data_IF_102358363554
#
_entry.id   IF_102358363554
#
_cell.length_a   1.000
_cell.length_b   1.000
_cell.length_c   1.000
_cell.angle_alpha   90.00
_cell.angle_beta   90.00
_cell.angle_gamma   90.00
#
_symmetry.space_group_name_H-M   'P 1'
#
loop_
_entity.id
_entity.type
_entity.pdbx_description
1 polymer ?
#
# COMPACT_ATOMS: atom_id res chain seq x y z
N UNK A 1 -7.89 5.23 11.36
CA UNK A 1 -6.72 5.47 11.22
C UNK A 1 -6.57 7.02 11.35
N UNK A 2 -5.31 7.17 12.03
CA UNK A 2 -4.60 9.06 12.75
C UNK A 2 -4.99 9.46 11.68
N UNK A 3 -3.77 9.14 10.61
CA UNK A 3 -3.53 9.70 9.17
C UNK A 3 -4.93 10.29 8.43
N UNK A 4 -5.84 9.43 8.63
CA UNK A 4 -7.07 9.49 7.93
C UNK A 4 -7.74 10.48 8.52
N UNK A 5 -7.91 9.95 9.96
CA UNK A 5 -8.98 11.33 10.50
C UNK A 5 -8.47 12.88 10.44
N UNK A 6 -7.22 12.84 10.28
CA UNK A 6 -6.37 14.63 9.99
C UNK A 6 -6.23 14.79 9.01
N UNK A 7 -7.09 13.80 7.77
CA UNK A 7 -6.85 14.35 6.35
C UNK A 7 -4.95 14.75 6.24
N UNK A 8 -4.11 13.96 6.69
CA UNK A 8 -3.00 14.08 6.57
C UNK A 8 -2.48 13.48 4.79
N UNK A 9 -1.55 13.93 4.58
CA UNK A 9 -0.77 13.70 3.38
C UNK A 9 0.65 13.51 2.97
N UNK A 10 1.50 12.72 2.48
CA UNK A 10 2.96 12.37 2.97
C UNK A 10 3.34 12.17 3.86
N UNK A 11 2.41 11.05 4.43
CA UNK A 11 2.73 10.50 5.87
C UNK A 11 3.77 9.03 5.56
N UNK A 12 4.30 8.81 6.04
CA UNK A 12 4.71 7.17 6.61
C UNK A 12 4.06 6.62 7.71
N UNK A 13 3.58 5.50 6.65
CA UNK A 13 2.65 4.50 7.67
C UNK A 13 3.22 3.39 7.30
N UNK A 14 2.95 2.41 8.33
CA UNK A 14 3.14 0.71 8.58
C UNK A 14 1.58 0.51 8.61
N UNK A 15 1.03 -0.66 8.48
CA UNK A 15 0.12 -0.73 8.53
C UNK A 15 -0.34 -2.60 8.22
N UNK A 16 -1.14 -3.22 8.42
CA UNK A 16 -1.58 -4.76 7.91
C UNK A 16 -3.07 -5.05 7.99
N UNK A 17 -3.45 -5.80 7.08
CA UNK A 17 -4.75 -6.03 6.60
C UNK A 17 -4.76 -6.99 5.80
N UNK A 18 -5.98 -7.49 5.44
CA UNK A 18 -6.51 -8.50 4.26
C UNK A 18 -7.34 -7.53 2.89
N UNK A 19 -6.79 -8.30 2.18
CA UNK A 19 -6.92 -7.85 0.65
C UNK A 19 -8.49 -8.29 0.65
N UNK A 20 -9.48 -7.48 -0.05
CA UNK A 20 -10.35 -7.36 0.01
C UNK A 20 -11.27 -6.75 -1.49
N UNK A 21 -9.95 -6.41 -2.48
CA UNK A 21 -10.40 -6.74 -3.53
C UNK A 21 -8.73 -6.43 -5.06
N UNK A 22 -9.11 -6.96 -5.84
CA UNK A 22 -7.80 -6.70 -6.58
C UNK A 22 -7.98 -5.97 -7.66
N UNK A 23 -7.27 -4.57 -7.87
CA UNK A 23 -7.93 -4.06 -9.10
C UNK A 23 -6.75 -4.80 -9.85
N UNK A 24 -7.14 -3.31 -11.88
CA UNK A 24 -6.11 -4.04 -12.62
C UNK A 24 -4.85 -3.06 -12.70
N UNK A 25 -3.98 -3.51 -12.70
CA UNK A 25 -2.86 -2.55 -12.96
C UNK A 25 -2.95 -1.51 -13.81
N UNK A 26 -2.20 0.05 -13.66
CA UNK A 26 -2.08 1.34 -13.42
C UNK A 26 -1.35 0.88 -14.59
N UNK A 27 -1.44 1.47 -15.81
CA UNK A 27 -0.14 1.03 -16.85
C UNK A 27 -0.24 2.47 -17.18
N UNK A 28 -0.39 3.54 -17.02
CA UNK A 28 -0.35 5.21 -17.23
C UNK A 28 1.08 5.07 -16.63
N UNK A 29 1.77 5.55 -17.30
CA UNK A 29 3.24 6.30 -16.83
C UNK A 29 4.27 5.55 -16.27
N UNK A 30 4.58 5.44 -14.74
CA UNK A 30 5.02 4.30 -14.23
C UNK A 30 4.02 3.49 -13.93
N UNK A 31 4.04 1.88 -13.85
CA UNK A 31 3.23 0.62 -13.42
C UNK A 31 2.91 0.49 -11.87
N UNK A 32 1.63 0.28 -11.65
CA UNK A 32 1.31 0.36 -10.38
C UNK A 32 0.38 -0.83 -10.11
N UNK A 33 1.01 -2.16 -9.21
CA UNK A 33 0.03 -3.35 -8.77
C UNK A 33 -0.43 -2.39 -7.83
N UNK A 34 -2.38 -2.69 -8.08
CA UNK A 34 -3.53 -1.97 -7.04
C UNK A 34 -4.46 -3.05 -6.34
N UNK A 35 -4.27 -2.92 -4.64
CA UNK A 35 -5.16 -3.59 -4.32
C UNK A 35 -5.64 -2.88 -3.31
N UNK A 36 -6.82 -3.41 -2.81
CA UNK A 36 -7.37 -2.31 -1.69
C UNK A 36 -7.32 -3.53 -0.41
N UNK A 37 -7.07 -2.80 0.63
CA UNK A 37 -6.52 -3.46 2.05
C UNK A 37 -7.22 -3.09 3.25
N UNK A 38 -8.27 -4.35 3.86
CA UNK A 38 -9.21 -3.59 5.31
C UNK A 38 -7.96 -3.58 6.27
N UNK A 39 -7.78 -2.49 6.89
CA UNK A 39 -6.90 -2.44 7.87
C UNK A 39 -7.37 -3.35 9.82
N UNK A 40 -6.64 -4.04 10.02
CA UNK A 40 -6.79 -4.80 11.04
C UNK A 40 -6.86 -4.19 12.12
N UNK A 41 -7.67 -4.57 13.24
CA UNK A 41 -8.13 -3.86 14.17
C UNK A 41 -8.66 -2.64 14.21
N UNK A 42 -8.83 -1.84 13.28
CA UNK A 42 -9.60 -0.50 13.48
C UNK A 42 -10.90 -0.67 13.18
N UNK A 43 -11.60 0.35 14.02
CA UNK A 43 -12.77 0.64 14.27
C UNK A 43 -13.35 1.92 13.89
N UNK A 44 -14.16 2.49 13.28
CA UNK A 44 -15.23 1.13 12.36
C UNK A 44 -13.93 0.88 10.90
N UNK A 45 -14.76 -0.01 10.26
CA UNK A 45 -13.59 -0.48 9.25
C UNK A 45 -13.18 0.55 8.52
N UNK A 46 -12.15 0.49 7.79
CA UNK A 46 -11.01 1.14 6.82
C UNK A 46 -10.28 0.70 5.80
N UNK A 47 -10.51 1.15 4.99
CA UNK A 47 -9.66 0.59 4.03
C UNK A 47 -8.79 1.56 3.26
N UNK A 48 -7.88 1.00 2.58
CA UNK A 48 -6.84 1.94 1.91
C UNK A 48 -6.28 1.27 0.67
N UNK A 49 -6.40 1.71 -0.32
CA UNK A 49 -5.37 1.40 -2.04
C UNK A 49 -4.06 1.37 -1.47
N UNK A 50 -3.50 0.65 -1.64
CA UNK A 50 -1.92 0.02 -2.07
C UNK A 50 -1.66 0.32 -3.59
N UNK A 51 -0.48 1.16 -3.64
CA UNK A 51 -0.24 1.33 -5.36
C UNK A 51 1.17 1.28 -5.25
N UNK A 52 1.45 -0.01 -5.63
CA UNK A 52 2.73 -0.42 -5.52
C UNK A 52 3.42 -0.31 -6.66
N UNK A 53 4.67 0.21 -7.14
CA UNK A 53 5.36 0.71 -8.26
C UNK A 53 6.08 -0.76 -8.68
N UNK A 54 5.71 -1.34 -9.71
CA UNK A 54 5.96 -2.37 -10.12
C UNK A 54 7.40 -2.26 -11.53
N UNK A 55 7.70 -0.93 -11.58
CA UNK A 55 8.39 -0.57 -12.22
C UNK A 55 9.96 -0.68 -11.37
N UNK A 56 9.80 -0.10 -10.40
CA UNK A 56 10.81 0.11 -9.44
C UNK A 56 11.34 -0.98 -8.49
N UNK A 57 10.15 -1.95 -8.24
CA UNK A 57 10.00 -3.18 -7.24
C UNK A 57 8.92 -4.08 -7.71
N UNK A 58 9.64 -5.49 -7.27
CA UNK A 58 9.35 -6.60 -7.86
C UNK A 58 7.37 -6.92 -7.18
N UNK A 59 6.53 -7.18 -8.24
CA UNK A 59 5.17 -7.72 -8.55
C UNK A 59 4.70 -8.21 -7.06
N UNK A 60 4.05 -8.41 -6.18
CA UNK A 60 3.86 -8.75 -5.50
C UNK A 60 2.81 -10.48 -5.70
N UNK A 61 3.86 -11.05 -6.68
CA UNK A 61 3.40 -12.53 -7.02
C UNK A 61 2.06 -13.70 -5.78
N UNK A 62 1.06 -13.69 -7.15
CA UNK A 62 -0.10 -14.76 -5.98
C UNK A 62 -1.04 -13.89 -4.92
N UNK A 63 -1.03 -12.24 -5.16
CA UNK A 63 -1.62 -11.95 -4.07
C UNK A 63 -3.25 -12.10 -4.60
N UNK A 64 -3.83 -12.62 -3.79
CA UNK A 64 -5.52 -12.82 -3.81
C UNK A 64 -6.52 -12.15 -2.85
N UNK A 65 -7.61 -12.42 -2.73
CA UNK A 65 -8.43 -11.81 -2.12
C UNK A 65 -8.47 -12.77 -0.86
N UNK A 66 -8.73 -11.85 0.59
CA UNK A 66 -8.88 -12.86 1.57
C UNK A 66 -6.91 -13.06 2.48
N UNK A 67 -6.05 -12.39 1.33
CA UNK A 67 -4.76 -12.53 2.22
C UNK A 67 -4.28 -11.73 3.02
N UNK A 68 -3.48 -11.84 3.98
CA UNK A 68 -2.99 -11.20 4.71
C UNK A 68 -1.56 -10.19 4.23
N UNK A 69 -1.45 -9.13 4.34
CA UNK A 69 -0.24 -8.17 3.72
C UNK A 69 -0.13 -7.05 4.96
N UNK A 70 1.55 -6.91 5.04
CA UNK A 70 2.09 -5.96 5.47
C UNK A 70 2.67 -4.93 4.85
N UNK A 71 2.37 -3.55 4.97
CA UNK A 71 3.10 -2.74 4.14
C UNK A 71 3.48 -1.40 5.14
N UNK A 72 4.67 -0.93 4.19
CA UNK A 72 5.03 -0.08 4.74
C UNK A 72 5.12 1.52 3.53
N UNK A 73 4.66 2.38 3.97
CA UNK A 73 4.88 3.47 2.30
C UNK A 73 4.44 5.04 2.83
N UNK A 74 4.58 5.47 1.86
CA UNK A 74 3.29 7.37 2.28
C UNK A 74 1.73 7.24 1.76
N UNK A 75 1.61 7.51 2.90
CA UNK A 75 0.06 7.81 2.80
C UNK A 75 -0.39 8.65 2.38
N UNK A 76 -1.49 9.02 1.25
CA UNK A 76 -1.79 9.80 0.88
C UNK A 76 -3.45 10.10 1.29
N UNK A 77 -3.81 10.99 1.59
CA UNK A 77 -5.11 11.29 2.47
C UNK A 77 -6.35 11.02 0.26
N UNK A 78 -7.37 10.64 0.73
CA UNK A 78 -8.51 11.08 0.03
C UNK A 78 -9.91 10.49 0.63
N UNK A 79 -10.94 10.97 0.26
CA UNK A 79 -12.37 10.60 1.14
C UNK A 79 -12.66 9.10 0.94
N UNK A 80 -11.87 8.40 0.25
CA UNK A 80 -12.15 7.23 0.14
C UNK A 80 -11.19 6.20 1.25
N UNK A 81 -10.69 6.66 2.02
CA UNK A 81 -9.99 6.22 3.07
C UNK A 81 -8.57 6.24 2.63
N UNK A 82 -7.61 6.63 1.39
CA UNK A 82 -6.68 6.98 1.21
C UNK A 82 -6.14 5.63 0.39
N UNK A 83 -4.52 6.36 0.18
CA UNK A 83 -3.93 5.57 -0.94
C UNK A 83 -2.61 5.51 -0.19
N UNK A 84 -2.07 4.55 -0.34
CA UNK A 84 -0.46 4.34 0.32
C UNK A 84 0.58 4.14 -1.25
N UNK A 85 1.72 4.38 -1.12
CA UNK A 85 2.40 4.38 -2.13
C UNK A 85 3.64 4.38 -1.56
N UNK A 86 4.78 4.56 -2.79
CA UNK A 86 6.33 4.41 -2.51
C UNK A 86 6.39 3.30 -1.14
N UNK A 87 5.85 2.12 -1.78
CA UNK A 87 5.71 0.78 -1.18
C UNK A 87 7.37 0.06 -1.80
N UNK A 88 8.52 0.52 -2.18
CA UNK A 88 9.71 0.17 -2.37
C UNK A 88 10.74 0.97 -2.22
N UNK A 89 12.17 0.68 -2.38
CA UNK A 89 13.57 1.18 -2.16
C UNK A 89 13.38 2.77 -3.59
N UNK A 90 14.00 4.03 -2.50
CA UNK A 90 13.88 4.91 -3.81
C UNK A 90 15.48 4.72 -4.55
N UNK A 91 15.16 4.89 -5.85
CA UNK A 91 16.73 4.60 -6.51
C UNK A 91 17.64 6.08 -5.80
N UNK A 92 17.22 6.96 -5.94
CA UNK A 92 17.52 8.18 -5.79
C UNK A 92 18.21 8.52 -4.02
N UNK A 93 17.93 7.44 -3.37
CA UNK A 93 18.32 7.34 -1.85
C UNK A 93 17.90 8.35 -1.11
N UNK A 94 16.93 9.60 -1.77
CA UNK A 94 16.23 10.26 -1.35
C UNK A 94 14.84 10.35 -0.76
N UNK A 95 14.03 9.70 -0.39
CA UNK A 95 12.66 9.32 0.59
C UNK A 95 12.91 7.62 0.93
N UNK A 96 12.47 7.72 2.09
CA UNK A 96 12.15 7.40 3.00
C UNK A 96 11.94 6.04 1.70
N UNK A 97 12.38 4.73 2.09
CA UNK A 97 12.02 3.47 1.74
C UNK A 97 10.98 2.59 2.45
N UNK A 98 10.20 1.71 1.52
CA UNK A 98 9.05 1.02 1.62
C UNK A 98 9.27 -0.14 1.45
N UNK A 99 8.28 -0.94 1.52
CA UNK A 99 8.04 -2.29 1.10
C UNK A 99 6.22 -3.01 1.80
N UNK A 100 6.01 -3.86 1.06
CA UNK A 100 4.99 -4.85 1.18
C UNK A 100 5.50 -6.35 1.40
N UNK A 101 5.05 -6.92 2.53
CA UNK A 101 5.67 -8.20 3.03
C UNK A 101 4.06 -9.43 2.78
N UNK A 102 4.38 -10.40 2.77
CA UNK A 102 3.28 -10.80 2.13
C UNK A 102 4.10 -12.18 2.10
N UNK A 103 3.64 -13.27 2.99
CA UNK A 103 4.08 -14.77 3.18
C UNK A 103 5.45 -14.90 3.52
N UNK A 104 6.01 -14.07 4.73
CA UNK A 104 6.92 -13.40 5.17
C UNK A 104 8.30 -13.18 4.16
N UNK A 105 7.82 -12.31 2.86
CA UNK A 105 8.54 -12.12 1.79
C UNK A 105 8.68 -10.78 1.38
N UNK A 106 9.49 -9.42 1.51
CA UNK A 106 9.71 -8.46 1.30
C UNK A 106 9.48 -7.92 -0.38
N UNK A 107 8.89 -7.50 -0.75
CA UNK A 107 8.55 -6.82 -2.08
C UNK A 107 9.23 -5.16 -1.72
N UNK A 108 9.88 -5.15 -2.32
CA UNK A 108 10.98 -3.46 -2.32
C UNK A 108 11.93 -3.20 -3.41
#
# INVERSE_FOLDING_TARGET
>A
MQAFDKKQSEVQVKGCGKVVAILADDNEGSRHQRFIVELEGVQPKHTVLIAHNIDLAPKVDGLKKADDVIFYGQYEYNQQGGVVHWTHHDPAARHQNGWIEYKGHRFQ
#
